data_IF_543547938797
#
_entry.id   IF_543547938797
#
_cell.length_a   1.000
_cell.length_b   1.000
_cell.length_c   1.000
_cell.angle_alpha   90.00
_cell.angle_beta   90.00
_cell.angle_gamma   90.00
#
_symmetry.space_group_name_H-M   'P 1'
#
loop_
_entity.id
_entity.type
_entity.pdbx_description
1 polymer ?
#
# COMPACT_ATOMS: atom_id res chain seq x y z
N UNK A 1 3.58 -23.96 -5.13
CA UNK A 1 4.24 -22.52 -5.93
C UNK A 1 2.80 -22.41 -5.94
N UNK A 2 2.29 -21.10 -5.28
CA UNK A 2 1.08 -20.97 -6.10
C UNK A 2 0.96 -19.95 -7.36
N UNK A 3 -0.14 -20.31 -8.30
CA UNK A 3 0.38 -19.82 -9.63
C UNK A 3 -0.03 -18.39 -9.81
N UNK A 4 -0.03 -17.38 -10.44
CA UNK A 4 -0.49 -15.83 -10.78
C UNK A 4 -0.88 -15.69 -9.62
N UNK A 5 -0.44 -14.49 -9.56
CA UNK A 5 -1.19 -13.48 -8.60
C UNK A 5 -2.27 -12.95 -9.36
N UNK A 6 -3.55 -13.16 -9.60
CA UNK A 6 -5.09 -12.15 -10.19
C UNK A 6 -4.23 -10.42 -10.16
N UNK A 7 -4.04 -10.11 -10.57
CA UNK A 7 -3.86 -8.86 -10.49
C UNK A 7 -5.40 -8.09 -10.51
N UNK A 8 -5.47 -7.49 -9.12
CA UNK A 8 -6.80 -7.02 -8.43
C UNK A 8 -6.86 -5.92 -9.58
N UNK A 9 -8.37 -6.09 -9.85
CA UNK A 9 -8.72 -4.75 -10.53
C UNK A 9 -8.31 -3.38 -9.89
N UNK A 10 -8.21 -2.43 -10.47
CA UNK A 10 -7.35 -0.97 -9.69
C UNK A 10 -8.10 -0.84 -9.07
N UNK A 11 -7.97 -0.73 -7.54
CA UNK A 11 -9.11 -0.24 -6.57
C UNK A 11 -9.11 1.55 -6.72
N UNK A 12 -10.15 2.18 -6.33
CA UNK A 12 -9.86 3.97 -6.41
C UNK A 12 -9.82 4.08 -5.11
N UNK A 13 -9.05 4.51 -4.28
CA UNK A 13 -8.15 4.73 -3.51
C UNK A 13 -8.51 6.20 -2.83
N UNK A 14 -8.87 7.38 -3.98
CA UNK A 14 -9.02 8.84 -4.17
C UNK A 14 -10.17 9.03 -2.76
N UNK A 15 -11.11 8.14 -2.55
CA UNK A 15 -11.65 8.11 -1.49
C UNK A 15 -11.21 8.44 0.27
N UNK A 16 -10.09 8.49 0.16
CA UNK A 16 -9.03 8.29 1.34
C UNK A 16 -8.42 9.40 1.75
N UNK A 17 -8.64 10.32 1.02
CA UNK A 17 -7.39 11.80 0.39
C UNK A 17 -8.39 12.50 -0.47
N UNK A 18 -8.61 13.98 -0.04
CA UNK A 18 -8.21 15.06 -1.08
C UNK A 18 -6.94 16.01 -0.81
N UNK A 19 -6.78 16.11 -1.45
CA UNK A 19 -5.38 16.99 -1.88
C UNK A 19 -5.73 18.43 -2.25
N UNK A 20 -6.43 18.67 -2.68
CA UNK A 20 -7.03 19.91 -2.75
C UNK A 20 -7.88 20.20 -1.36
N UNK A 21 -8.36 19.79 -0.84
CA UNK A 21 -9.02 20.21 0.23
C UNK A 21 -8.56 20.38 1.70
N UNK A 22 -7.19 19.29 1.37
CA UNK A 22 -6.31 19.25 2.19
C UNK A 22 -6.71 18.10 3.66
N UNK A 23 -7.18 17.29 3.28
CA UNK A 23 -7.48 16.06 4.55
C UNK A 23 -7.16 14.83 3.66
N UNK A 24 -7.09 14.22 4.73
CA UNK A 24 -6.63 12.41 4.41
C UNK A 24 -7.46 11.56 5.51
N UNK A 25 -8.16 10.56 5.39
CA UNK A 25 -8.91 9.82 6.45
C UNK A 25 -8.29 8.80 7.13
N UNK A 26 -8.51 9.00 8.16
CA UNK A 26 -7.14 8.67 9.50
C UNK A 26 -7.44 6.56 9.37
N UNK A 27 -8.69 6.12 8.65
CA UNK A 27 -8.12 4.70 8.49
C UNK A 27 -7.22 4.04 7.83
N UNK A 28 -6.46 5.24 6.98
CA UNK A 28 -5.21 4.78 6.41
C UNK A 28 -4.15 3.80 7.42
N UNK A 29 -4.53 4.39 8.35
CA UNK A 29 -3.35 4.66 9.55
C UNK A 29 -3.51 2.97 10.28
N UNK A 30 -4.89 2.81 10.92
CA UNK A 30 -5.03 1.56 11.45
C UNK A 30 -5.92 0.42 11.05
N UNK A 31 -6.79 0.89 9.99
CA UNK A 31 -7.62 -0.24 9.30
C UNK A 31 -6.41 -1.64 8.95
N UNK A 32 -7.00 -2.71 9.11
CA UNK A 32 -5.87 -3.72 8.91
C UNK A 32 -6.20 -4.12 7.78
N UNK A 33 -7.35 -3.84 6.99
CA UNK A 33 -7.71 -4.33 5.42
C UNK A 33 -6.94 -3.57 4.47
N UNK A 34 -6.54 -2.47 4.89
CA UNK A 34 -5.96 -1.41 4.17
C UNK A 34 -4.42 -2.31 4.56
N UNK A 35 -3.92 -2.38 5.38
CA UNK A 35 -2.74 -2.95 5.97
C UNK A 35 -2.44 -4.10 4.80
N UNK A 36 -3.20 -4.73 5.11
CA UNK A 36 -2.98 -6.25 4.12
C UNK A 36 -3.20 -6.01 2.45
N UNK A 37 -3.42 -5.29 2.07
CA UNK A 37 -3.57 -4.38 1.01
C UNK A 37 -2.29 -3.70 0.21
N UNK A 38 -1.30 -2.97 1.52
CA UNK A 38 -0.44 -2.12 1.40
C UNK A 38 0.55 -3.44 1.03
N UNK A 39 0.86 -4.10 2.00
CA UNK A 39 1.66 -5.63 1.57
C UNK A 39 1.94 -6.12 0.34
N UNK A 40 0.43 -6.41 -0.33
CA UNK A 40 0.30 -7.11 -1.56
C UNK A 40 0.82 -5.98 -2.71
N UNK A 41 0.55 -4.71 -2.60
CA UNK A 41 0.09 -3.83 -3.69
C UNK A 41 1.34 -2.85 -3.61
N UNK A 42 2.17 -2.35 -2.52
CA UNK A 42 3.20 -1.85 -2.05
C UNK A 42 4.32 -2.03 -1.94
N UNK A 43 4.47 -2.61 -0.33
CA UNK A 43 5.79 -3.61 0.41
C UNK A 43 6.59 -4.54 -0.81
N UNK A 44 5.09 -5.51 -1.13
CA UNK A 44 5.69 -6.79 -2.59
C UNK A 44 6.42 -5.72 -3.71
N UNK A 45 6.42 -4.76 -4.05
CA UNK A 45 6.10 -4.24 -5.26
C UNK A 45 7.58 -3.23 -5.32
N UNK A 46 7.42 -2.35 -4.15
CA UNK A 46 8.59 -1.09 -3.96
C UNK A 46 10.15 -1.75 -3.27
N UNK A 47 11.23 -1.01 -3.99
CA UNK A 47 12.35 -0.62 -3.40
C UNK A 47 12.16 -0.44 -1.98
N UNK A 48 12.46 -1.91 -0.65
CA UNK A 48 12.86 -1.51 0.14
C UNK A 48 14.38 -1.30 0.84
N UNK A 49 14.58 -0.35 1.23
CA UNK A 49 15.45 0.08 1.89
C UNK A 49 15.74 -0.83 3.04
N UNK A 50 16.84 -1.99 3.18
CA UNK A 50 17.20 -2.47 4.03
C UNK A 50 18.44 -2.58 5.03
N UNK A 51 19.35 -1.96 4.48
CA UNK A 51 20.36 -1.70 5.30
C UNK A 51 21.91 -0.73 3.87
N UNK A 52 22.71 -0.61 4.92
CA UNK A 52 23.95 -0.15 3.81
C UNK A 52 24.85 -1.26 3.84
N UNK A 53 25.85 -0.89 2.69
CA UNK A 53 26.95 -1.65 2.75
C UNK A 53 27.67 -2.05 3.98
N UNK A 54 27.37 -1.20 4.73
CA UNK A 54 28.94 -1.55 5.64
C UNK A 54 28.50 -1.36 7.01
N UNK A 55 27.18 -2.08 6.90
CA UNK A 55 26.36 -2.94 8.44
C UNK A 55 27.00 -4.33 8.93
#
# INVERSE_FOLDING_TARGET
MKPYEATQPPQDYSRYMDLEEGWVDRRIFWDQAIYERELEAIFARCWQFVAHESQ
#
